data_IF_492221559189
#
_entry.id   IF_492221559189
#
_cell.length_a   1.000
_cell.length_b   1.000
_cell.length_c   1.000
_cell.angle_alpha   90.00
_cell.angle_beta   90.00
_cell.angle_gamma   90.00
#
_symmetry.space_group_name_H-M   'P 1'
#
loop_
_entity.id
_entity.type
_entity.pdbx_description
1 polymer ?
#
# COMPACT_ATOMS: atom_id res chain seq x y z
N UNK A 1 -13.68 8.90 35.96
CA UNK A 1 -14.41 8.34 36.15
C UNK A 1 -15.15 8.27 34.13
N UNK A 2 -14.23 7.11 33.48
CA UNK A 2 -14.37 6.65 32.24
C UNK A 2 -15.47 6.14 31.98
N UNK A 3 -16.47 6.85 31.52
CA UNK A 3 -17.84 6.00 31.05
C UNK A 3 -17.59 5.30 30.25
N UNK A 4 -18.18 3.79 30.71
CA UNK A 4 -18.39 2.60 30.36
C UNK A 4 -19.27 3.14 28.51
N UNK A 5 -18.31 2.19 27.52
CA UNK A 5 -19.11 3.10 26.06
C UNK A 5 -19.72 1.61 25.74
N UNK A 6 -21.02 1.76 25.78
CA UNK A 6 -22.71 1.28 25.21
C UNK A 6 -22.47 1.39 23.86
N UNK A 7 -22.65 0.11 23.55
CA UNK A 7 -23.12 0.01 21.89
C UNK A 7 -24.10 -0.72 21.35
N UNK A 8 -25.40 -1.17 22.40
CA UNK A 8 -26.39 -1.56 21.94
C UNK A 8 -27.56 -0.85 22.67
N UNK A 9 -28.66 -0.28 21.99
CA UNK A 9 -29.68 0.79 22.32
C UNK A 9 -30.44 -0.67 21.92
N UNK A 10 -31.86 0.02 23.01
CA UNK A 10 -33.45 -0.82 22.36
C UNK A 10 -34.42 0.19 21.97
N UNK A 11 -33.91 1.57 21.79
CA UNK A 11 -34.80 2.53 21.24
C UNK A 11 -33.41 4.05 21.01
N UNK A 12 -34.08 4.91 19.89
CA UNK A 12 -33.27 6.32 19.96
C UNK A 12 -33.10 6.79 21.16
N UNK A 13 -34.03 6.91 21.90
CA UNK A 13 -34.12 7.68 23.04
C UNK A 13 -32.75 7.08 24.00
N UNK A 14 -32.89 6.53 24.50
CA UNK A 14 -31.56 5.38 25.10
C UNK A 14 -30.01 5.78 24.34
N UNK A 15 -30.20 5.81 22.79
CA UNK A 15 -28.83 6.53 22.11
C UNK A 15 -28.46 7.76 22.67
N UNK A 16 -29.82 8.48 22.36
CA UNK A 16 -29.48 10.01 22.72
C UNK A 16 -29.57 10.53 23.98
N UNK A 17 -29.98 9.91 24.94
CA UNK A 17 -29.77 10.06 26.22
C UNK A 17 -27.97 9.61 27.24
N UNK A 18 -27.37 8.85 26.61
CA UNK A 18 -26.26 8.47 26.78
C UNK A 18 -25.08 9.67 26.64
N UNK A 19 -25.83 10.34 25.43
CA UNK A 19 -24.65 11.45 24.80
C UNK A 19 -24.95 12.89 25.33
N UNK A 20 -25.64 12.90 26.59
CA UNK A 20 -25.95 14.45 26.59
C UNK A 20 -25.02 15.72 26.37
N UNK A 21 -25.41 16.16 25.45
CA UNK A 21 -24.10 17.14 24.70
C UNK A 21 -22.72 16.99 24.90
N UNK A 22 -22.14 16.24 25.13
CA UNK A 22 -20.99 15.98 24.83
C UNK A 22 -19.88 15.27 23.70
N UNK A 23 -18.88 15.34 23.57
CA UNK A 23 -17.90 15.18 22.15
C UNK A 23 -18.59 13.60 22.32
N UNK A 24 -18.57 13.22 21.06
CA UNK A 24 -19.17 11.82 20.54
C UNK A 24 -17.75 10.56 20.91
N UNK A 25 -18.94 9.79 21.68
CA UNK A 25 -17.56 8.80 22.29
C UNK A 25 -17.27 7.67 21.37
N UNK A 26 -17.95 7.50 19.77
CA UNK A 26 -18.34 6.64 18.71
C UNK A 26 -17.33 7.39 17.52
N UNK A 27 -17.02 8.24 17.57
CA UNK A 27 -15.73 9.19 17.03
C UNK A 27 -14.51 9.30 16.94
N UNK A 28 -13.41 9.22 15.95
CA UNK A 28 -11.94 9.43 16.10
C UNK A 28 -12.04 10.82 16.90
N UNK A 29 -12.58 11.98 15.89
CA UNK A 29 -12.70 12.78 15.67
C UNK A 29 -13.82 13.66 17.41
N UNK A 30 -13.16 14.80 17.88
CA UNK A 30 -14.25 15.22 19.37
C UNK A 30 -15.33 15.98 17.99
N UNK A 31 -16.13 15.60 18.48
CA UNK A 31 -17.40 16.30 17.58
C UNK A 31 -18.96 15.72 18.64
N UNK A 32 -19.20 17.19 18.92
CA UNK A 32 -20.74 17.30 19.74
C UNK A 32 -21.67 16.36 19.05
N UNK A 33 -22.23 15.53 20.10
CA UNK A 33 -23.01 14.33 20.16
C UNK A 33 -24.67 14.61 19.89
N UNK A 34 -24.87 15.70 18.89
CA UNK A 34 -26.25 16.29 18.33
C UNK A 34 -26.71 15.42 17.58
N UNK A 35 -28.54 15.26 17.98
CA UNK A 35 -29.56 14.21 17.62
C UNK A 35 -28.79 14.27 15.73
N UNK A 36 -28.53 15.31 15.00
CA UNK A 36 -28.62 15.05 13.48
C UNK A 36 -26.88 14.23 13.48
N UNK A 37 -26.06 14.55 14.08
CA UNK A 37 -25.14 14.18 13.82
C UNK A 37 -24.94 12.47 14.06
N UNK A 38 -25.80 11.96 15.31
CA UNK A 38 -25.86 10.60 15.88
C UNK A 38 -27.37 10.05 14.72
N UNK A 39 -27.82 10.77 14.42
CA UNK A 39 -29.01 10.20 13.22
C UNK A 39 -28.13 10.13 11.81
N UNK A 40 -26.92 10.89 11.10
CA UNK A 40 -26.70 10.47 10.42
C UNK A 40 -25.40 9.51 10.15
N UNK A 41 -24.57 9.76 10.95
CA UNK A 41 -23.53 9.14 11.39
C UNK A 41 -23.57 7.74 11.70
N UNK A 42 -24.38 7.52 12.77
CA UNK A 42 -24.04 6.40 13.36
C UNK A 42 -25.68 5.38 12.97
N UNK A 43 -26.58 5.99 13.18
CA UNK A 43 -28.11 5.60 13.35
C UNK A 43 -28.62 4.64 11.82
N UNK A 44 -28.04 5.78 10.99
CA UNK A 44 -27.73 5.80 9.60
C UNK A 44 -27.74 4.08 9.16
N UNK A 45 -26.61 3.48 9.81
CA UNK A 45 -25.82 2.23 9.81
C UNK A 45 -25.97 1.39 10.83
N UNK A 46 -27.16 1.41 11.58
CA UNK A 46 -27.09 0.38 12.41
C UNK A 46 -27.84 -1.00 12.26
N UNK A 47 -27.65 -1.69 12.76
CA UNK A 47 -27.59 -3.41 12.71
C UNK A 47 -28.62 -3.76 13.49
N UNK A 48 -30.03 -3.70 13.33
CA UNK A 48 -31.13 -4.50 14.25
C UNK A 48 -31.36 -5.52 14.45
N UNK A 49 -31.46 -6.44 15.54
CA UNK A 49 -31.77 -7.60 16.23
C UNK A 49 -32.49 -7.88 16.89
N UNK A 50 -32.94 -8.67 17.07
CA UNK A 50 -33.71 -9.52 18.73
C UNK A 50 -32.52 -10.52 19.22
N UNK A 51 -32.28 -10.18 20.54
CA UNK A 51 -31.56 -11.11 21.53
C UNK A 51 -33.03 -11.34 22.93
N UNK A 52 -32.99 -12.41 22.75
CA UNK A 52 -34.34 -13.09 23.86
C UNK A 52 -35.58 -12.02 23.71
N UNK A 53 -35.96 -12.35 22.50
CA UNK A 53 -37.35 -11.73 21.99
C UNK A 53 -37.25 -10.13 21.84
N UNK A 54 -36.10 -9.12 22.79
CA UNK A 54 -36.34 -7.77 22.66
C UNK A 54 -35.49 -6.97 21.75
N UNK A 55 -36.43 -5.98 20.87
CA UNK A 55 -35.77 -5.51 19.64
C UNK A 55 -34.25 -4.58 20.22
N UNK A 56 -33.04 -4.86 19.85
CA UNK A 56 -32.02 -4.12 19.92
C UNK A 56 -31.47 -3.53 18.46
N UNK A 57 -30.40 -2.67 19.09
CA UNK A 57 -29.90 -2.26 17.83
C UNK A 57 -28.32 -2.27 17.92
N UNK A 58 -27.30 -2.71 17.26
CA UNK A 58 -25.87 -1.73 17.69
C UNK A 58 -25.31 -1.26 16.43
N UNK A 59 -24.86 0.39 17.16
CA UNK A 59 -24.17 1.54 15.67
C UNK A 59 -23.04 0.92 15.48
N UNK A 60 -22.51 1.61 14.59
CA UNK A 60 -20.71 1.44 13.78
C UNK A 60 -20.37 2.66 14.54
N UNK A 61 -19.08 2.16 14.92
CA UNK A 61 -17.83 3.16 16.10
C UNK A 61 -16.74 3.18 15.00
N UNK A 62 -16.01 4.25 15.26
CA UNK A 62 -14.97 4.87 14.71
C UNK A 62 -14.00 5.18 15.75
N UNK A 63 -13.68 4.83 16.40
CA UNK A 63 -13.17 4.61 17.47
C UNK A 63 -11.05 4.44 17.24
N UNK A 64 -10.57 4.80 18.18
CA UNK A 64 -9.08 4.06 17.62
C UNK A 64 -8.78 2.86 18.06
N UNK A 65 -9.79 1.52 18.80
CA UNK A 65 -9.54 0.66 18.69
C UNK A 65 -9.83 -0.09 17.10
N UNK A 66 -10.10 0.20 16.24
CA UNK A 66 -10.79 -0.37 15.06
C UNK A 66 -9.10 -0.60 14.02
N UNK A 67 -8.13 0.40 14.53
CA UNK A 67 -7.03 0.37 13.68
C UNK A 67 -6.86 1.22 12.74
N UNK A 68 -7.36 1.06 11.58
CA UNK A 68 -7.51 0.99 10.25
C UNK A 68 -8.39 2.34 9.80
N UNK A 69 -8.96 3.47 10.83
CA UNK A 69 -9.37 4.85 10.28
C UNK A 69 -10.94 4.45 9.83
N UNK A 70 -11.60 3.19 9.74
CA UNK A 70 -12.70 2.65 9.48
C UNK A 70 -13.57 2.25 9.90
N UNK A 71 -15.20 2.48 10.05
CA UNK A 71 -16.10 2.25 10.55
C UNK A 71 -16.36 0.47 11.24
N UNK A 72 -16.04 0.13 11.85
CA UNK A 72 -16.45 -0.90 12.70
C UNK A 72 -17.48 -1.27 13.99
N UNK A 73 -17.13 -2.47 14.45
CA UNK A 73 -18.56 -2.54 15.79
C UNK A 73 -18.26 -3.50 16.23
N UNK A 74 -18.65 -3.37 17.34
CA UNK A 74 -18.34 -3.71 18.97
C UNK A 74 -19.38 -5.34 19.42
N UNK A 75 -18.62 -6.74 19.28
CA UNK A 75 -19.16 -7.01 19.71
C UNK A 75 -19.72 -7.00 21.41
N UNK A 76 -21.26 -6.70 21.67
CA UNK A 76 -21.61 -6.78 23.19
C UNK A 76 -21.39 -8.19 23.98
N UNK A 77 -21.40 -9.12 23.51
CA UNK A 77 -21.34 -10.02 23.76
C UNK A 77 -19.81 -11.49 24.09
N UNK A 78 -18.98 -10.32 23.14
CA UNK A 78 -17.73 -11.34 23.22
C UNK A 78 -16.66 -10.40 23.17
N UNK A 79 -16.82 -9.11 22.92
CA UNK A 79 -15.59 -7.96 22.62
C UNK A 79 -14.69 -7.81 21.58
N UNK A 80 -15.41 -8.68 20.63
CA UNK A 80 -14.42 -8.66 19.47
C UNK A 80 -15.03 -7.50 18.57
N UNK A 81 -14.25 -7.02 17.84
CA UNK A 81 -13.86 -5.85 16.42
C UNK A 81 -14.47 -6.36 15.57
N UNK A 82 -15.64 -6.20 15.03
CA UNK A 82 -15.42 -6.42 13.42
C UNK A 82 -15.96 -5.05 12.46
N UNK A 83 -14.83 -5.00 11.38
CA UNK A 83 -14.67 -4.44 10.47
C UNK A 83 -15.41 -4.08 9.20
N UNK A 84 -16.66 -5.00 8.81
CA UNK A 84 -17.86 -5.17 8.11
C UNK A 84 -18.84 -5.49 8.63
N UNK A 85 -19.92 -4.67 7.91
CA UNK A 85 -21.59 -4.93 8.37
C UNK A 85 -22.02 -6.77 8.31
N UNK A 86 -21.29 -6.96 7.01
CA UNK A 86 -21.68 -9.04 6.86
C UNK A 86 -21.05 -9.51 8.09
N UNK A 87 -19.62 -9.48 8.19
CA UNK A 87 -19.23 -10.07 9.40
C UNK A 87 -19.76 -9.87 10.48
N UNK A 88 -20.05 -8.55 10.77
CA UNK A 88 -20.60 -8.34 12.03
C UNK A 88 -22.27 -9.15 12.29
N UNK A 89 -22.93 -8.91 11.17
CA UNK A 89 -24.38 -9.49 10.91
C UNK A 89 -23.84 -11.23 11.55
N UNK A 90 -22.63 -11.98 10.51
CA UNK A 90 -22.90 -13.24 10.20
C UNK A 90 -22.40 -13.77 11.77
N UNK A 91 -21.52 -12.70 12.88
CA UNK A 91 -20.69 -12.64 13.94
C UNK A 91 -22.11 -13.19 14.85
N UNK A 92 -23.13 -12.02 15.30
CA UNK A 92 -23.87 -11.86 16.08
C UNK A 92 -24.81 -13.07 16.07
N UNK A 93 -25.23 -13.57 14.93
CA UNK A 93 -25.79 -14.55 15.12
C UNK A 93 -25.62 -15.69 15.35
N UNK A 94 -24.12 -15.62 15.29
CA UNK A 94 -23.64 -17.12 16.17
C UNK A 94 -23.40 -16.51 17.47
N UNK A 95 -24.10 -15.98 18.08
CA UNK A 95 -24.92 -15.84 19.38
C UNK A 95 -26.32 -16.01 19.74
N UNK A 96 -26.50 -16.30 18.70
CA UNK A 96 -28.05 -16.59 19.14
C UNK A 96 -28.59 -15.28 18.32
N UNK A 97 -28.12 -14.31 18.39
CA UNK A 97 -29.81 -13.62 18.27
C UNK A 97 -30.05 -13.75 16.80
N UNK A 98 -31.62 -12.54 16.80
CA UNK A 98 -32.12 -13.35 15.30
C UNK A 98 -32.39 -11.65 14.83
N UNK A 99 -31.94 -11.71 13.17
CA UNK A 99 -31.92 -10.51 12.63
C UNK A 99 -33.37 -9.97 12.15
N UNK A 100 -33.22 -8.77 12.22
CA UNK A 100 -34.58 -8.04 12.10
C UNK A 100 -34.71 -6.93 10.45
N UNK A 101 -35.22 -7.11 9.74
CA UNK A 101 -35.50 -6.52 8.53
C UNK A 101 -35.81 -5.31 8.66
N UNK A 102 -35.44 -4.25 7.90
CA UNK A 102 -35.74 -2.55 8.39
C UNK A 102 -37.05 -2.31 7.83
N UNK A 103 -38.35 -2.82 7.57
CA UNK A 103 -39.45 -2.16 7.34
C UNK A 103 -40.25 -2.71 8.46
N UNK A 104 -40.99 -1.67 9.59
CA UNK A 104 -42.25 -1.70 9.76
C UNK A 104 -41.72 -0.62 11.14
N UNK A 105 -41.34 0.94 11.15
CA UNK A 105 -42.40 1.98 11.81
C UNK A 105 -42.18 3.15 10.94
N UNK A 106 -43.21 3.76 10.67
CA UNK A 106 -43.28 5.02 9.87
C UNK A 106 -42.36 5.69 9.93
N UNK A 107 -41.98 6.14 8.48
CA UNK A 107 -42.27 7.80 8.47
C UNK A 107 -41.68 8.24 6.37
N UNK A 108 -42.97 8.82 6.74
CA UNK A 108 -43.49 9.25 5.24
C UNK A 108 -42.54 10.00 4.13
N UNK A 109 -42.32 9.98 2.78
CA UNK A 109 -41.68 9.62 1.61
C UNK A 109 -41.56 11.45 1.17
N UNK A 110 -40.20 11.51 1.40
CA UNK A 110 -39.22 12.47 0.12
C UNK A 110 -38.46 12.09 -0.69
N UNK A 111 -38.78 11.59 -2.19
CA UNK A 111 -38.46 12.06 -3.32
C UNK A 111 -37.04 12.44 -3.35
N UNK A 112 -36.51 11.32 -4.06
CA UNK A 112 -35.82 11.54 -5.55
C UNK A 112 -34.71 10.46 -5.63
N UNK A 113 -35.15 9.78 -6.70
CA UNK A 113 -34.25 8.93 -7.54
C UNK A 113 -34.36 7.56 -7.08
N UNK A 114 -35.52 6.88 -7.62
CA UNK A 114 -35.82 5.63 -7.89
C UNK A 114 -35.74 5.29 -9.62
N UNK A 115 -35.14 5.65 -10.27
CA UNK A 115 -34.69 4.80 -11.39
C UNK A 115 -33.36 3.84 -11.35
N UNK A 116 -34.04 2.48 -11.12
CA UNK A 116 -33.75 1.56 -12.11
C UNK A 116 -34.24 0.23 -11.26
N UNK A 117 -35.24 0.26 -11.11
CA UNK A 117 -35.75 -1.34 -10.36
C UNK A 117 -37.40 -1.40 -10.71
N UNK A 118 -37.07 -2.05 -12.37
CA UNK A 118 -38.51 -2.41 -12.42
C UNK A 118 -38.41 -3.26 -13.89
N UNK A 119 -38.22 -4.76 -13.70
CA UNK A 119 -38.10 -6.09 -14.67
C UNK A 119 -37.83 -7.28 -14.11
N UNK A 120 -38.05 -8.05 -13.60
CA UNK A 120 -39.19 -8.63 -13.51
C UNK A 120 -39.00 -10.06 -12.29
N UNK A 121 -40.31 -10.48 -12.16
CA UNK A 121 -40.12 -11.77 -11.26
C UNK A 121 -40.91 -12.68 -12.45
N UNK A 122 -39.18 -13.97 -12.42
CA UNK A 122 -39.99 -15.01 -13.36
C UNK A 122 -38.69 -15.52 -12.96
N UNK A 123 -38.93 -17.34 -12.50
CA UNK A 123 -37.99 -18.16 -12.49
C UNK A 123 -36.83 -18.24 -13.26
N UNK A 124 -35.88 -17.89 -12.42
CA UNK A 124 -34.26 -18.50 -13.08
C UNK A 124 -33.23 -18.76 -11.75
N UNK A 125 -32.58 -19.77 -11.91
CA UNK A 125 -31.73 -20.72 -10.79
C UNK A 125 -30.62 -19.63 -10.43
N UNK A 126 -30.22 -19.12 -9.53
CA UNK A 126 -29.53 -18.91 -9.03
C UNK A 126 -27.77 -18.95 -9.66
N UNK A 127 -27.44 -17.92 -10.85
CA UNK A 127 -26.36 -18.20 -11.20
C UNK A 127 -25.54 -17.62 -10.48
N UNK A 128 -24.34 -19.16 -9.93
CA UNK A 128 -23.50 -18.79 -9.85
C UNK A 128 -22.21 -18.72 -10.77
N UNK A 129 -21.68 -17.41 -10.25
CA UNK A 129 -21.39 -17.05 -12.29
C UNK A 129 -19.53 -17.67 -11.22
N UNK A 130 -19.06 -18.84 -12.72
CA UNK A 130 -17.98 -19.14 -12.14
C UNK A 130 -16.66 -18.65 -12.73
N UNK A 131 -15.53 -18.53 -11.96
CA UNK A 131 -14.11 -18.08 -12.72
C UNK A 131 -13.62 -19.37 -13.76
N UNK A 132 -13.78 -18.52 -14.84
CA UNK A 132 -13.21 -19.70 -16.21
C UNK A 132 -12.13 -20.13 -16.35
N UNK A 133 -11.41 -19.31 -15.21
CA UNK A 133 -10.16 -19.74 -15.22
C UNK A 133 -9.71 -20.73 -13.86
N UNK A 134 -10.35 -20.98 -12.86
CA UNK A 134 -10.06 -21.44 -11.58
C UNK A 134 -11.32 -22.07 -11.20
N UNK A 135 -12.29 -22.13 -11.70
CA UNK A 135 -13.72 -22.67 -11.34
C UNK A 135 -14.32 -22.50 -10.12
N UNK A 136 -13.32 -21.76 -9.60
CA UNK A 136 -14.40 -21.10 -8.03
C UNK A 136 -15.74 -20.19 -8.31
N UNK A 137 -16.80 -20.56 -7.86
CA UNK A 137 -18.03 -20.21 -7.76
C UNK A 137 -18.46 -19.14 -7.09
N UNK A 138 -18.96 -17.70 -7.56
CA UNK A 138 -19.01 -16.44 -7.06
C UNK A 138 -20.22 -16.14 -7.35
N UNK A 139 -21.17 -15.93 -5.73
CA UNK A 139 -22.35 -15.12 -5.86
C UNK A 139 -23.35 -13.83 -6.06
N UNK A 140 -21.90 -13.31 -6.30
CA UNK A 140 -22.03 -12.63 -7.62
C UNK A 140 -21.14 -11.83 -8.49
N UNK A 141 -21.38 -11.04 -9.24
CA UNK A 141 -20.75 -11.01 -10.68
C UNK A 141 -19.49 -9.95 -10.26
N UNK A 142 -19.78 -9.27 -9.18
CA UNK A 142 -18.88 -7.99 -8.61
C UNK A 142 -17.70 -8.53 -7.66
N UNK A 143 -18.07 -9.78 -7.12
CA UNK A 143 -17.46 -11.09 -6.71
C UNK A 143 -16.27 -11.61 -7.67
N UNK A 144 -17.19 -12.09 -8.80
CA UNK A 144 -16.46 -12.80 -9.43
C UNK A 144 -15.31 -11.88 -9.95
N UNK A 145 -15.84 -10.84 -10.49
CA UNK A 145 -14.57 -9.60 -11.10
C UNK A 145 -13.65 -9.28 -10.59
N UNK A 146 -13.91 -8.92 -9.16
CA UNK A 146 -12.97 -9.13 -7.82
C UNK A 146 -12.05 -9.88 -7.84
N UNK A 147 -12.60 -11.28 -7.94
CA UNK A 147 -11.53 -12.36 -7.87
C UNK A 147 -10.78 -12.63 -9.52
N UNK A 148 -11.61 -12.37 -10.23
CA UNK A 148 -11.00 -12.11 -11.28
C UNK A 148 -9.75 -11.49 -11.29
N UNK A 149 -9.91 -10.42 -10.99
CA UNK A 149 -8.76 -9.53 -11.14
C UNK A 149 -7.86 -9.27 -9.81
N UNK A 150 -8.26 -9.76 -8.93
CA UNK A 150 -7.13 -10.42 -7.80
C UNK A 150 -6.31 -11.29 -7.90
N UNK A 151 -6.91 -12.45 -8.68
CA UNK A 151 -6.60 -13.55 -8.70
C UNK A 151 -6.06 -14.32 -10.00
N UNK A 152 -6.51 -13.63 -11.08
CA UNK A 152 -6.18 -13.50 -12.60
C UNK A 152 -5.96 -12.22 -13.58
N UNK A 153 -6.37 -11.56 -12.88
CA UNK A 153 -5.23 -9.99 -12.86
C UNK A 153 -3.83 -10.09 -12.88
N UNK A 154 -3.59 -11.33 -12.53
CA UNK A 154 -2.02 -11.42 -12.40
C UNK A 154 -0.84 -10.91 -14.09
N UNK A 155 -1.98 -11.12 -14.81
CA UNK A 155 -1.34 -11.19 -16.41
C UNK A 155 -0.97 -9.38 -16.71
N UNK A 156 -1.39 -8.31 -15.73
CA UNK A 156 -1.59 -7.30 -16.49
C UNK A 156 -0.88 -5.99 -15.74
N UNK A 157 0.02 -6.96 -14.56
CA UNK A 157 0.98 -5.73 -13.98
C UNK A 157 2.67 -6.33 -14.71
N UNK A 158 3.54 -4.67 -15.05
CA UNK A 158 4.89 -5.13 -15.67
C UNK A 158 5.62 -5.85 -14.36
N UNK A 159 6.72 -6.71 -14.27
CA UNK A 159 7.39 -7.50 -14.06
C UNK A 159 8.91 -7.54 -14.60
N UNK A 160 9.92 -6.61 -14.06
CA UNK A 160 11.17 -6.02 -14.67
C UNK A 160 12.04 -7.36 -14.42
N UNK A 161 12.65 -7.73 -14.62
CA UNK A 161 14.15 -8.83 -14.41
C UNK A 161 15.33 -7.41 -14.11
N UNK A 162 15.54 -7.44 -13.05
CA UNK A 162 16.72 -6.10 -12.60
C UNK A 162 17.86 -6.57 -12.74
N UNK A 163 18.41 -8.03 -12.45
CA UNK A 163 19.55 -8.23 -11.81
C UNK A 163 19.45 -10.32 -12.54
N UNK A 164 19.79 -10.32 -13.30
CA UNK A 164 19.80 -12.00 -14.39
C UNK A 164 20.78 -12.52 -13.22
N UNK A 165 21.51 -12.03 -12.64
CA UNK A 165 22.85 -13.01 -12.19
C UNK A 165 22.56 -13.20 -10.63
N UNK A 166 21.61 -12.31 -9.92
CA UNK A 166 20.83 -12.72 -8.61
C UNK A 166 19.85 -13.09 -8.71
N UNK A 167 19.23 -13.30 -9.84
CA UNK A 167 17.51 -13.81 -9.86
C UNK A 167 16.80 -12.56 -9.87
N UNK A 168 16.85 -11.04 -9.40
CA UNK A 168 16.17 -10.11 -8.42
C UNK A 168 14.85 -9.63 -9.84
N UNK A 169 13.97 -9.40 -9.27
CA UNK A 169 12.81 -8.88 -10.34
C UNK A 169 12.47 -8.51 -9.38
N UNK A 170 11.32 -6.99 -10.10
CA UNK A 170 10.61 -5.81 -9.52
C UNK A 170 9.55 -5.67 -10.48
N UNK A 171 8.14 -5.78 -9.04
CA UNK A 171 6.86 -5.52 -9.73
C UNK A 171 6.17 -4.80 -8.85
N UNK A 172 5.16 -4.18 -9.44
CA UNK A 172 4.31 -3.52 -8.52
C UNK A 172 3.33 -3.80 -6.74
N UNK A 173 3.74 -3.54 -6.17
CA UNK A 173 3.67 -3.98 -4.24
C UNK A 173 2.08 -4.38 -5.07
N UNK A 174 1.18 -3.42 -4.98
CA UNK A 174 0.10 -3.39 -5.59
C UNK A 174 -0.66 -3.28 -6.84
N UNK A 175 -1.97 -3.40 -6.55
CA UNK A 175 -2.68 -3.66 -8.16
C UNK A 175 -3.30 -2.31 -8.04
N UNK A 176 -3.29 -1.69 -7.46
CA UNK A 176 -4.00 -0.06 -7.80
C UNK A 176 -3.17 0.88 -6.64
N UNK A 177 -3.62 2.02 -6.91
CA UNK A 177 -3.02 3.22 -6.01
C UNK A 177 -1.25 3.69 -6.21
N UNK A 178 -0.28 3.57 -5.18
CA UNK A 178 0.84 4.00 -5.73
C UNK A 178 1.34 2.77 -6.43
N UNK A 179 2.17 3.03 -7.51
CA UNK A 179 3.15 1.56 -8.09
C UNK A 179 4.41 1.52 -7.34
N UNK A 180 4.09 1.32 -6.09
CA UNK A 180 6.05 0.99 -5.23
C UNK A 180 6.53 -0.16 -6.00
N UNK A 181 7.62 -0.25 -6.50
CA UNK A 181 8.08 -1.49 -6.68
C UNK A 181 8.54 -1.77 -5.75
N UNK A 182 8.50 -3.23 -5.68
CA UNK A 182 8.88 -4.51 -4.84
C UNK A 182 10.20 -5.57 -5.30
N UNK A 183 10.99 -6.20 -4.32
CA UNK A 183 11.79 -6.66 -5.10
C UNK A 183 11.17 -7.82 -4.67
N UNK A 184 11.75 -8.84 -5.52
CA UNK A 184 11.59 -10.70 -5.65
C UNK A 184 12.63 -11.01 -6.08
N UNK A 185 13.53 -12.50 -5.66
CA UNK A 185 14.59 -12.89 -5.52
C UNK A 185 13.98 -14.46 -6.15
N UNK A 186 13.51 -15.11 -7.12
CA UNK A 186 13.29 -16.34 -7.80
C UNK A 186 14.54 -16.64 -8.59
N UNK A 187 14.60 -17.85 -8.25
CA UNK A 187 15.44 -19.07 -9.17
C UNK A 187 15.10 -20.71 -8.42
N UNK A 188 15.43 -21.24 -9.80
CA UNK A 188 15.06 -22.59 -8.87
C UNK A 188 16.69 -23.79 -9.21
N UNK A 189 17.52 -22.69 -9.83
CA UNK A 189 18.63 -23.31 -9.91
C UNK A 189 19.48 -23.17 -8.92
N UNK A 190 19.24 -21.94 -7.99
CA UNK A 190 19.58 -21.32 -6.73
C UNK A 190 19.10 -22.18 -5.64
N UNK A 191 17.80 -22.34 -6.21
CA UNK A 191 16.50 -22.94 -4.83
C UNK A 191 16.63 -21.50 -3.60
N UNK A 192 15.94 -20.72 -4.63
CA UNK A 192 15.37 -19.14 -3.80
C UNK A 192 14.34 -18.81 -4.05
N UNK A 193 13.39 -18.32 -3.22
CA UNK A 193 12.24 -17.61 -3.09
C UNK A 193 12.23 -16.98 -1.97
N UNK A 194 12.24 -15.68 -2.54
CA UNK A 194 12.22 -14.65 -1.53
C UNK A 194 11.39 -13.16 -2.14
N UNK A 195 10.05 -12.73 -1.37
CA UNK A 195 9.22 -11.46 -1.42
C UNK A 195 9.78 -10.37 -0.80
N UNK A 196 9.97 -9.57 -1.18
CA UNK A 196 10.07 -7.99 -0.24
C UNK A 196 8.95 -7.94 1.01
N UNK A 197 8.14 -8.51 0.76
CA UNK A 197 6.65 -8.29 1.68
C UNK A 197 6.81 -9.47 2.46
N UNK A 198 6.86 -8.98 4.36
CA UNK A 198 6.38 -10.27 4.93
C UNK A 198 5.71 -10.89 4.82
N UNK A 199 4.39 -10.02 4.54
CA UNK A 199 2.84 -10.65 4.38
C UNK A 199 2.93 -12.03 3.22
N UNK A 200 3.49 -11.44 2.16
CA UNK A 200 3.98 -13.03 1.08
C UNK A 200 4.59 -13.84 2.13
N UNK A 201 5.44 -13.85 3.10
CA UNK A 201 6.51 -15.17 3.41
C UNK A 201 5.29 -15.46 4.58
N UNK A 202 4.18 -15.04 5.23
CA UNK A 202 2.95 -15.72 6.28
C UNK A 202 2.14 -15.97 5.72
N UNK A 203 2.00 -15.31 4.35
CA UNK A 203 0.78 -16.01 3.06
C UNK A 203 1.15 -17.91 2.94
N UNK A 204 2.67 -17.71 2.07
CA UNK A 204 3.18 -19.24 1.96
C UNK A 204 3.58 -19.78 3.09
N UNK A 205 3.49 -19.49 4.24
CA UNK A 205 3.75 -20.31 5.21
C UNK A 205 2.33 -21.08 5.82
N UNK A 206 1.33 -20.51 6.21
CA UNK A 206 0.37 -20.16 6.59
C UNK A 206 -0.61 -21.50 5.44
N UNK A 207 0.12 -21.46 3.94
CA UNK A 207 -1.01 -21.91 2.64
C UNK A 207 0.01 -23.94 3.16
N UNK A 208 1.51 -23.57 3.51
CA UNK A 208 2.29 -24.87 3.96
C UNK A 208 1.78 -25.80 4.57
N UNK A 209 1.55 -25.08 5.66
CA UNK A 209 0.70 -25.63 6.68
C UNK A 209 -0.44 -26.55 6.72
N UNK A 210 -1.04 -25.34 6.03
CA UNK A 210 -2.48 -26.14 5.29
C UNK A 210 -2.58 -27.43 4.63
N UNK A 211 -1.11 -28.22 4.32
CA UNK A 211 -1.51 -28.92 2.66
C UNK A 211 -1.36 -28.31 1.88
N UNK A 212 -0.44 -27.25 1.89
CA UNK A 212 -0.10 -26.91 0.16
C UNK A 212 1.18 -25.99 -0.03
N UNK A 213 2.65 -26.25 0.24
CA UNK A 213 3.73 -25.83 0.50
C UNK A 213 4.10 -25.42 -0.76
N UNK A 214 3.75 -25.89 -2.22
CA UNK A 214 3.80 -25.25 -3.18
C UNK A 214 3.43 -23.70 -3.56
N UNK A 215 2.75 -23.10 -2.75
CA UNK A 215 1.88 -21.91 -3.24
C UNK A 215 2.13 -20.86 -3.26
N UNK A 216 3.19 -20.73 -3.89
CA UNK A 216 3.26 -19.12 -4.04
C UNK A 216 2.78 -17.99 -3.83
N UNK A 217 3.10 -16.88 -3.39
CA UNK A 217 2.44 -15.60 -3.50
C UNK A 217 2.26 -14.98 -4.78
N UNK A 218 1.36 -14.30 -4.60
CA UNK A 218 1.06 -13.27 -6.13
C UNK A 218 2.54 -12.91 -7.22
N UNK A 219 3.60 -12.00 -6.57
CA UNK A 219 4.59 -11.38 -6.59
C UNK A 219 5.92 -12.29 -7.36
N UNK A 220 5.66 -13.86 -6.48
CA UNK A 220 6.49 -15.09 -6.81
C UNK A 220 5.67 -15.78 -8.44
N UNK A 221 4.80 -15.71 -8.20
CA UNK A 221 4.10 -16.15 -9.62
C UNK A 221 4.49 -15.32 -10.91
N UNK A 222 4.39 -14.06 -10.69
CA UNK A 222 4.60 -12.91 -11.66
C UNK A 222 5.41 -13.04 -12.08
N UNK A 223 6.74 -14.11 -11.98
CA UNK A 223 7.91 -13.19 -11.90
C UNK A 223 8.08 -15.00 -13.29
N UNK A 224 7.16 -15.59 -13.54
CA UNK A 224 6.67 -16.51 -14.91
C UNK A 224 6.15 -15.82 -16.07
N UNK A 225 5.72 -14.36 -16.04
CA UNK A 225 6.06 -13.70 -17.22
C UNK A 225 6.89 -12.60 -17.35
N UNK A 226 7.84 -12.56 -16.69
CA UNK A 226 8.78 -11.51 -16.70
C UNK A 226 9.82 -11.31 -18.18
N UNK A 227 10.02 -10.37 -18.72
CA UNK A 227 10.68 -10.22 -20.20
C UNK A 227 12.03 -10.74 -20.30
N UNK A 228 12.85 -10.84 -20.91
CA UNK A 228 14.66 -10.82 -20.87
C UNK A 228 15.04 -9.98 -20.11
N UNK A 229 16.02 -9.85 -19.70
CA UNK A 229 16.80 -8.75 -18.94
C UNK A 229 17.38 -8.19 -19.74
N UNK A 230 17.35 -6.67 -19.62
CA UNK A 230 17.69 -5.64 -20.46
C UNK A 230 18.71 -4.87 -19.61
N UNK A 231 19.78 -4.40 -19.55
CA UNK A 231 20.93 -3.99 -19.10
C UNK A 231 20.60 -2.16 -19.07
N UNK A 232 20.28 -2.04 -18.65
CA UNK A 232 20.07 -0.13 -18.46
C UNK A 232 21.79 0.77 -18.88
N UNK A 233 21.56 1.44 -19.17
CA UNK A 233 23.04 2.55 -19.73
C UNK A 233 23.53 2.51 -18.15
N UNK A 234 25.06 1.79 -18.46
CA UNK A 234 26.21 2.55 -17.36
C UNK A 234 26.46 3.57 -17.09
N UNK A 235 26.88 4.21 -16.24
CA UNK A 235 27.08 5.30 -15.31
C UNK A 235 28.29 5.64 -15.91
N UNK A 236 28.23 6.78 -16.48
CA UNK A 236 29.64 7.44 -17.29
C UNK A 236 30.64 8.35 -16.32
N UNK A 237 31.61 7.84 -16.28
CA UNK A 237 32.15 8.89 -15.12
C UNK A 237 32.38 10.50 -15.78
N UNK A 238 32.34 10.43 -17.01
CA UNK A 238 32.57 12.15 -17.57
C UNK A 238 31.45 12.78 -17.17
N UNK A 239 29.72 12.06 -17.22
CA UNK A 239 28.80 12.51 -16.86
C UNK A 239 28.55 13.30 -14.87
N UNK A 240 29.44 12.24 -13.84
CA UNK A 240 29.97 12.59 -13.01
C UNK A 240 30.59 13.37 -12.48
N UNK A 241 31.88 13.90 -12.96
CA UNK A 241 32.92 15.01 -13.17
C UNK A 241 32.12 15.98 -13.80
N UNK A 242 31.15 16.45 -14.67
CA UNK A 242 30.33 17.26 -14.92
C UNK A 242 29.23 17.44 -13.84
N UNK A 243 28.65 17.02 -13.50
CA UNK A 243 27.84 17.05 -11.95
C UNK A 243 28.68 17.55 -10.89
N UNK A 244 29.92 17.11 -10.74
CA UNK A 244 31.03 17.81 -9.97
C UNK A 244 31.26 19.37 -10.15
N UNK A 245 31.44 19.67 -11.46
CA UNK A 245 31.56 21.25 -11.82
C UNK A 245 30.20 21.80 -11.85
N UNK A 246 29.37 21.32 -11.75
CA UNK A 246 27.93 21.92 -11.58
C UNK A 246 27.63 22.19 -10.00
N UNK A 247 28.53 22.02 -8.82
CA UNK A 247 28.02 21.65 -7.54
C UNK A 247 26.92 20.99 -7.09
N UNK A 248 26.65 20.06 -7.72
CA UNK A 248 25.43 19.33 -7.86
C UNK A 248 25.83 17.86 -6.67
N UNK A 249 27.09 17.85 -6.36
CA UNK A 249 27.75 16.84 -5.60
C UNK A 249 29.08 17.40 -4.89
N UNK A 250 29.68 16.70 -3.82
CA UNK A 250 30.45 17.51 -3.01
C UNK A 250 31.42 16.33 -3.77
N UNK A 251 32.99 16.73 -3.37
CA UNK A 251 33.97 16.05 -3.50
C UNK A 251 33.75 14.46 -2.91
N UNK A 252 33.62 14.44 -1.85
CA UNK A 252 33.55 13.14 -0.97
C UNK A 252 31.92 12.71 -1.44
N UNK A 253 30.77 12.71 -1.64
CA UNK A 253 30.01 12.54 -2.46
C UNK A 253 29.89 11.74 -3.73
N UNK A 254 31.18 12.41 -4.65
CA UNK A 254 31.60 11.78 -5.72
C UNK A 254 32.24 10.48 -5.73
N UNK A 255 33.15 11.03 -4.71
CA UNK A 255 34.14 10.05 -4.15
C UNK A 255 33.05 8.26 -3.90
N UNK A 256 32.12 8.69 -2.98
CA UNK A 256 31.78 7.52 -2.43
C UNK A 256 30.50 6.98 -3.70
N UNK A 257 30.03 7.51 -4.26
CA UNK A 257 29.48 7.25 -6.21
C UNK A 257 30.11 6.64 -6.58
N UNK A 258 31.24 6.60 -6.74
CA UNK A 258 32.33 6.31 -8.03
C UNK A 258 32.65 4.97 -6.92
N UNK A 259 32.91 4.45 -5.80
CA UNK A 259 33.57 3.57 -5.49
C UNK A 259 32.36 2.62 -5.31
N UNK A 260 30.95 3.28 -5.02
CA UNK A 260 29.80 2.11 -4.89
C UNK A 260 29.54 1.44 -6.71
N UNK A 261 29.70 1.99 -7.77
CA UNK A 261 29.49 1.98 -8.70
C UNK A 261 30.80 0.34 -9.31
N UNK A 262 31.88 1.15 -8.96
CA UNK A 262 32.90 -0.13 -9.16
C UNK A 262 33.05 -1.12 -8.51
N UNK A 263 32.45 -1.34 -7.09
CA UNK A 263 31.93 -2.31 -6.40
C UNK A 263 31.24 -2.80 -7.57
N UNK A 264 29.95 -2.44 -7.89
CA UNK A 264 28.63 -2.96 -8.37
C UNK A 264 29.53 -3.40 -9.69
N UNK A 265 30.40 -2.97 -10.09
CA UNK A 265 31.10 -3.48 -11.74
C UNK A 265 31.80 -4.64 -11.26
N UNK A 266 32.50 -4.89 -10.00
CA UNK A 266 33.72 -5.81 -9.82
C UNK A 266 32.10 -7.27 -9.48
N UNK A 267 31.12 -7.09 -9.14
CA UNK A 267 30.29 -8.07 -8.79
C UNK A 267 29.75 -8.47 -10.01
N UNK A 268 29.66 -7.76 -11.25
CA UNK A 268 29.09 -7.87 -12.02
C UNK A 268 27.51 -7.47 -12.51
N UNK A 269 27.24 -6.45 -11.84
CA UNK A 269 25.66 -6.47 -11.34
C UNK A 269 25.54 -4.91 -11.50
N UNK A 270 24.13 -4.62 -12.11
CA UNK A 270 23.82 -2.76 -12.11
C UNK A 270 24.17 -2.16 -10.72
N UNK A 271 24.77 -1.18 -10.79
CA UNK A 271 24.79 -0.18 -9.89
C UNK A 271 23.69 0.39 -9.46
N UNK A 272 22.85 0.67 -10.71
CA UNK A 272 21.17 1.68 -10.08
C UNK A 272 20.50 0.97 -11.45
N UNK A 273 19.26 0.34 -11.33
CA UNK A 273 18.32 -0.26 -12.29
C UNK A 273 17.19 0.86 -12.62
N UNK A 274 17.06 1.95 -13.30
CA UNK A 274 15.85 2.69 -13.78
C UNK A 274 14.65 2.18 -13.46
N UNK A 275 13.22 2.59 -12.92
CA UNK A 275 11.93 1.93 -13.11
C UNK A 275 11.14 2.93 -13.64
N UNK A 276 10.60 3.01 -15.05
CA UNK A 276 9.87 3.61 -15.21
C UNK A 276 8.54 2.78 -15.48
N UNK A 277 7.34 3.27 -14.58
CA UNK A 277 6.06 2.42 -14.78
C UNK A 277 5.09 3.31 -15.73
N UNK A 278 5.74 4.57 -16.52
CA UNK A 278 5.19 5.32 -17.35
C UNK A 278 5.43 4.23 -19.28
N UNK A 279 6.51 3.65 -19.15
CA UNK A 279 7.04 2.63 -19.99
C UNK A 279 5.65 1.76 -20.25
N UNK A 280 5.13 1.14 -19.13
CA UNK A 280 3.81 0.52 -19.14
C UNK A 280 2.56 0.70 -18.90
N UNK A 281 2.13 2.13 -19.40
CA UNK A 281 0.79 2.51 -19.26
C UNK A 281 0.55 2.83 -17.98
N UNK A 282 1.13 3.38 -17.15
CA UNK A 282 1.18 3.32 -15.85
C UNK A 282 1.12 4.50 -15.36
N UNK A 283 0.45 5.79 -14.98
CA UNK A 283 0.02 6.74 -14.05
C UNK A 283 1.70 7.13 -13.31
N UNK A 284 2.34 7.71 -13.63
CA UNK A 284 3.57 7.84 -13.04
C UNK A 284 4.45 8.85 -12.57
N UNK A 285 4.15 9.87 -11.18
CA UNK A 285 4.19 11.09 -10.56
C UNK A 285 6.31 10.21 -10.01
N UNK A 286 6.18 9.73 -9.15
CA UNK A 286 7.51 8.74 -9.19
C UNK A 286 8.34 7.96 -10.12
N UNK A 287 9.75 8.36 -10.28
CA UNK A 287 10.32 7.32 -10.76
C UNK A 287 11.32 7.04 -10.16
N UNK A 288 11.29 5.74 -9.94
CA UNK A 288 11.86 4.70 -9.12
C UNK A 288 13.20 3.89 -9.63
N UNK A 289 14.30 3.78 -8.80
CA UNK A 289 15.27 3.09 -9.06
C UNK A 289 16.03 1.80 -7.53
N UNK A 290 16.43 0.94 -8.18
CA UNK A 290 16.89 -0.19 -7.52
C UNK A 290 18.21 -0.15 -7.57
N UNK A 291 18.82 0.60 -6.37
CA UNK A 291 20.37 0.44 -6.54
C UNK A 291 21.04 -0.54 -5.21
N UNK A 292 22.22 -0.97 -5.86
CA UNK A 292 22.96 -1.98 -4.76
C UNK A 292 23.51 -0.94 -3.85
N UNK A 293 23.63 -1.77 -2.55
CA UNK A 293 23.78 -1.11 -1.54
C UNK A 293 25.22 -1.78 -1.18
N UNK A 294 25.47 -2.54 -1.98
CA UNK A 294 26.80 -3.69 -1.14
C UNK A 294 26.72 -4.30 0.25
N UNK A 295 25.63 -3.83 0.60
CA UNK A 295 24.94 -4.46 2.30
C UNK A 295 24.48 -6.01 2.01
N UNK A 296 25.33 -6.79 2.40
CA UNK A 296 24.78 -8.23 2.87
C UNK A 296 23.86 -8.83 3.94
N UNK A 297 23.49 -7.35 4.63
CA UNK A 297 22.58 -7.96 6.12
C UNK A 297 21.21 -7.87 5.99
N UNK A 298 20.75 -8.52 6.79
CA UNK A 298 19.19 -9.18 7.15
C UNK A 298 18.24 -8.54 6.59
N UNK A 299 18.88 -6.93 6.77
CA UNK A 299 17.85 -5.72 6.07
C UNK A 299 17.55 -5.71 4.74
N UNK A 300 18.77 -6.02 4.11
CA UNK A 300 18.78 -6.03 2.68
C UNK A 300 19.26 -7.42 1.81
N UNK A 301 17.68 -8.45 1.77
CA UNK A 301 18.06 -9.48 1.59
C UNK A 301 18.00 -9.90 -0.21
N UNK A 302 18.34 -8.45 -0.86
CA UNK A 302 18.08 -8.54 -1.95
C UNK A 302 19.49 -7.76 -2.61
N UNK A 303 20.41 -7.26 -1.72
CA UNK A 303 21.61 -6.32 -2.09
C UNK A 303 21.55 -5.08 -2.69
N UNK A 304 19.97 -4.72 -2.63
CA UNK A 304 19.70 -3.41 -3.16
C UNK A 304 18.51 -2.88 -2.71
N UNK A 305 18.87 -1.41 -2.53
CA UNK A 305 17.37 -0.73 -1.83
C UNK A 305 16.77 0.55 -3.01
N UNK A 306 15.53 0.53 -2.91
CA UNK A 306 14.52 1.14 -3.41
C UNK A 306 15.13 2.79 -2.89
N UNK A 307 14.97 3.43 -4.31
CA UNK A 307 15.36 5.34 -4.14
C UNK A 307 13.97 5.59 -5.11
N UNK A 308 13.19 6.60 -4.83
CA UNK A 308 11.98 7.25 -5.42
C UNK A 308 12.07 8.44 -5.46
N UNK A 309 12.17 8.95 -6.47
CA UNK A 309 11.95 10.51 -7.26
C UNK A 309 10.53 11.19 -7.60
N UNK A 310 10.07 11.93 -6.86
CA UNK A 310 8.85 12.62 -7.09
C UNK A 310 8.88 13.51 -8.52
N UNK A 311 8.97 13.71 -9.46
CA UNK A 311 9.11 14.73 -10.43
C UNK A 311 8.28 15.97 -10.09
N UNK A 312 7.26 15.82 -9.63
CA UNK A 312 6.57 17.18 -8.66
C UNK A 312 6.70 17.80 -7.81
N UNK A 313 7.24 17.26 -6.93
CA UNK A 313 7.61 17.70 -5.69
C UNK A 313 9.25 18.03 -5.27
N UNK A 314 9.97 17.19 -6.27
CA UNK A 314 11.90 17.13 -6.82
C UNK A 314 12.27 16.67 -5.29
N UNK A 315 11.47 15.59 -4.69
CA UNK A 315 11.89 15.25 -3.55
C UNK A 315 12.51 13.60 -3.55
N UNK A 316 13.55 13.51 -3.07
CA UNK A 316 14.07 12.50 -3.68
C UNK A 316 13.80 11.42 -1.58
N UNK A 317 13.82 9.96 -1.65
CA UNK A 317 13.47 9.27 -0.89
C UNK A 317 13.83 7.87 -1.18
N UNK A 318 14.85 7.51 0.24
CA UNK A 318 15.48 6.50 -0.26
C UNK A 318 15.80 5.62 1.24
N UNK A 319 15.33 3.71 1.00
CA UNK A 319 15.02 3.11 2.32
C UNK A 319 16.28 2.83 2.78
N UNK A 320 17.28 3.08 2.55
CA UNK A 320 18.69 2.69 3.37
C UNK A 320 18.35 3.25 4.43
N UNK A 321 19.21 2.28 5.99
CA UNK A 321 19.21 2.91 7.07
C UNK A 321 19.23 3.83 7.36
N UNK A 322 20.44 4.66 6.68
CA UNK A 322 21.06 5.99 6.64
C UNK A 322 19.90 7.19 6.42
N UNK A 323 19.22 6.96 7.15
CA UNK A 323 17.54 8.22 6.77
C UNK A 323 18.91 9.88 6.91
N UNK A 324 19.68 9.92 5.83
CA UNK A 324 20.29 10.98 5.81
C UNK A 324 19.39 12.15 4.67
N UNK A 325 19.61 12.77 4.81
CA UNK A 325 19.16 13.99 3.94
C UNK A 325 19.68 13.77 2.46
N UNK A 326 20.82 13.74 2.29
CA UNK A 326 21.48 13.00 1.24
C UNK A 326 22.21 11.32 1.34
N UNK A 327 21.97 10.76 0.76
CA UNK A 327 23.12 9.36 0.73
C UNK A 327 23.28 8.98 -0.54
N UNK A 328 24.62 8.10 -0.39
CA UNK A 328 25.22 7.65 -1.85
C UNK A 328 24.15 7.14 -3.27
N UNK A 329 23.02 6.39 -2.43
CA UNK A 329 21.85 5.87 -3.12
C UNK A 329 21.52 6.83 -4.02
N UNK A 330 20.87 7.90 -3.43
CA UNK A 330 19.86 9.10 -3.75
C UNK A 330 21.15 9.78 -4.84
N UNK A 331 22.29 10.14 -4.90
CA UNK A 331 23.45 10.54 -5.41
C UNK A 331 24.00 9.83 -6.84
N UNK A 332 23.69 8.50 -6.70
CA UNK A 332 23.75 7.44 -7.52
C UNK A 332 22.39 7.12 -8.77
N UNK A 333 21.15 7.91 -8.35
CA UNK A 333 20.09 7.45 -8.42
C UNK A 333 20.25 9.12 -9.57
N UNK A 334 20.50 10.46 -8.56
CA UNK A 334 20.42 11.65 -9.62
C UNK A 334 21.46 11.42 -10.83
N UNK A 335 22.92 10.75 -10.38
CA UNK A 335 23.79 11.00 -11.70
C UNK A 335 23.35 10.15 -12.77
N UNK A 336 22.51 8.76 -12.62
CA UNK A 336 21.66 8.02 -13.75
C UNK A 336 20.88 9.42 -14.46
N UNK A 337 19.94 9.92 -13.73
CA UNK A 337 18.54 10.60 -14.09
C UNK A 337 19.33 11.81 -14.68
N UNK A 338 20.98 12.64 -14.44
CA UNK A 338 21.46 13.29 -15.28
C UNK A 338 22.08 12.84 -16.29
N UNK A 339 22.40 12.09 -16.60
CA UNK A 339 23.26 11.20 -17.42
C UNK A 339 21.86 11.13 -18.52
N UNK A 340 21.01 10.15 -18.42
CA UNK A 340 19.71 9.86 -19.71
C UNK A 340 18.70 10.56 -19.44
N UNK A 341 18.06 11.61 -18.40
CA UNK A 341 16.75 12.15 -18.24
C UNK A 341 17.21 13.09 -17.78
N UNK A 342 18.30 14.61 -18.25
CA UNK A 342 18.30 15.80 -17.59
C UNK A 342 16.65 16.54 -17.72
N UNK A 343 16.49 16.52 -18.56
CA UNK A 343 14.58 17.28 -18.85
C UNK A 343 13.81 16.55 -17.13
N UNK A 344 14.11 15.82 -16.70
CA UNK A 344 13.43 15.48 -15.02
C UNK A 344 14.20 16.30 -14.37
N UNK A 345 15.25 16.82 -14.13
CA UNK A 345 15.99 17.77 -13.04
C UNK A 345 16.06 19.45 -13.07
N UNK A 346 15.19 19.76 -14.66
CA UNK A 346 15.41 21.03 -14.86
C UNK A 346 14.90 21.85 -13.39
N UNK A 347 14.29 21.98 -12.40
CA UNK A 347 13.77 22.54 -11.64
C UNK A 347 14.51 22.19 -9.60
N UNK A 348 14.99 20.74 -10.05
CA UNK A 348 15.60 20.70 -8.82
C UNK A 348 17.30 20.90 -8.83
N UNK A 349 17.76 21.02 -9.80
CA UNK A 349 19.33 21.56 -9.81
C UNK A 349 19.67 22.75 -9.27
N UNK A 350 19.16 23.93 -9.55
CA UNK A 350 19.17 25.17 -9.00
C UNK A 350 19.27 24.61 -7.51
N UNK A 351 18.29 24.65 -6.69
CA UNK A 351 17.94 23.96 -5.27
C UNK A 351 19.75 23.27 -4.52
N UNK A 352 20.33 22.41 -5.51
CA UNK A 352 21.48 21.83 -4.89
C UNK A 352 22.35 22.55 -5.59
N UNK A 353 22.66 23.36 -6.12
CA UNK A 353 23.83 23.72 -6.65
C UNK A 353 23.62 24.85 -5.65
N UNK A 354 22.98 25.94 -4.83
CA UNK A 354 22.93 27.23 -3.91
C UNK A 354 23.82 26.35 -2.54
N UNK A 355 23.18 25.17 -2.35
CA UNK A 355 23.36 24.09 -1.01
C UNK A 355 24.81 24.22 -1.18
N UNK A 356 25.50 23.17 -2.50
CA UNK A 356 26.73 22.92 -2.25
C UNK A 356 27.66 23.70 -2.18
N UNK A 357 27.72 25.05 -2.69
CA UNK A 357 28.56 25.66 -2.53
C UNK A 357 28.79 26.88 -1.08
N UNK A 358 27.44 26.57 -0.18
CA UNK A 358 27.30 27.10 0.86
C UNK A 358 27.64 25.78 2.26
N UNK A 359 28.09 25.10 1.86
CA UNK A 359 28.73 23.83 2.42
C UNK A 359 30.53 24.04 2.26
N UNK A 360 30.77 24.30 1.16
CA UNK A 360 32.16 24.10 0.82
C UNK A 360 32.93 25.51 1.28
N UNK A 361 31.93 26.75 1.18
CA UNK A 361 32.03 27.58 1.51
C UNK A 361 32.55 27.52 3.55
N UNK A 362 31.48 27.02 3.86
CA UNK A 362 31.50 26.69 5.51
C UNK A 362 32.67 25.90 5.47
N UNK A 363 33.10 25.22 4.49
CA UNK A 363 34.55 24.10 4.92
C UNK A 363 35.37 24.56 5.14
N UNK A 364 35.46 25.89 3.78
CA UNK A 364 37.08 26.67 3.69
C UNK A 364 37.12 27.36 4.82
N UNK A 365 35.64 28.09 5.15
CA UNK A 365 35.95 29.04 6.70
C UNK A 365 36.32 28.41 7.82
N UNK A 366 35.98 26.98 8.04
CA UNK A 366 36.85 26.48 8.91
C UNK A 366 38.01 25.80 9.17
N UNK A 367 38.87 25.33 7.65
CA UNK A 367 40.13 25.44 7.41
C UNK A 367 40.96 26.73 7.90
N UNK A 368 40.45 27.51 7.51
CA UNK A 368 41.16 29.05 7.48
C UNK A 368 41.23 29.65 9.25
N UNK A 369 40.85 28.68 10.15
CA UNK A 369 40.37 28.78 11.43
C UNK A 369 41.27 28.50 12.57
N UNK A 370 42.44 27.78 11.77
CA UNK A 370 42.83 26.44 12.49
C UNK A 370 44.56 26.80 12.30
#
# INVERSE_FOLDING_TARGET
>A
MTGERVFVFVDEEELFSVMKDLDCLYCRIPVTASKHHLKKKHLRFAIYYKDSGIGKFSIPCYCSDGGHGRSHWHCPMCSKILHRTQNYKIHITNHGVEMTDKSTVELQPTTVLLESLRADSEDKTAGKAACQKCGILFTTTSNLRRHERLQHGQDQQPILCIDAKNAIYVTPKYLHGPRVPIHIRKSFTLQILLCELEECWDFMKAQAQSGNPGKECRHLVRTNHAGHYVPPPPLCVNSLEEMSHKHLLSASEKHECQEMNSRACIQGVDCVYPIFWGEHDLSERCVFFSVYTDLEDKWCPFGRTRVSFDTKSVNWKCLCKHKRSRCVHKCLSMWWLFQERPELLHSALDVHAERVDALEEAVRDAEDVV
#
